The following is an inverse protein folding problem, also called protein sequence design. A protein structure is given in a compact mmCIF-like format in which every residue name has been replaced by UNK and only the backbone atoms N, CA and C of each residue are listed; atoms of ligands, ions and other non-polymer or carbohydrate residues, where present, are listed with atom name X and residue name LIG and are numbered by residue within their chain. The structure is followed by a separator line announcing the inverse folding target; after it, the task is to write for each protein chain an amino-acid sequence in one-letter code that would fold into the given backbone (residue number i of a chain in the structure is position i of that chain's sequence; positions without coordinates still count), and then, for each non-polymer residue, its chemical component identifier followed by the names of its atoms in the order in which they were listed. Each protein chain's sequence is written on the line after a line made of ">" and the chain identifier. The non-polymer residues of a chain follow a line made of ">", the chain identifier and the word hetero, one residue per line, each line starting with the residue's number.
data_IF_822583436057
#
_entry.id   IF_822583436057
#
_cell.length_a   1.000
_cell.length_b   1.000
_cell.length_c   1.000
_cell.angle_alpha   90.00
_cell.angle_beta   90.00
_cell.angle_gamma   90.00
#
_symmetry.space_group_name_H-M   'P 1'
#
loop_
_entity.id
_entity.type
_entity.pdbx_description
1 polymer ?
#
# COMPACT_ATOMS: atom_id res chain seq x y z
N UNK A 1 6.05 -4.40 -5.16
CA UNK A 1 6.55 -3.97 -6.28
C UNK A 1 7.24 -5.45 -7.28
N UNK A 2 5.77 -5.40 -8.37
CA UNK A 2 6.46 -6.87 -8.93
C UNK A 2 7.41 -6.25 -10.12
N UNK A 3 8.79 -7.66 -9.97
CA UNK A 3 9.04 -7.31 -11.43
C UNK A 3 8.85 -8.40 -12.11
N UNK A 4 8.01 -7.66 -13.30
CA UNK A 4 7.37 -8.33 -14.25
C UNK A 4 7.76 -7.45 -15.56
N UNK A 5 8.52 -7.97 -16.28
CA UNK A 5 8.94 -8.11 -17.77
C UNK A 5 8.99 -9.34 -18.59
N UNK A 6 8.51 -8.77 -19.72
CA UNK A 6 8.20 -9.83 -21.23
C UNK A 6 9.97 -10.67 -21.33
N UNK A 7 10.10 -11.71 -20.61
CA UNK A 7 11.53 -12.09 -21.59
C UNK A 7 11.47 -13.85 -21.67
N UNK A 8 12.51 -14.36 -22.59
CA UNK A 8 12.38 -15.68 -23.09
C UNK A 8 12.93 -16.53 -22.41
N UNK A 9 12.03 -17.25 -20.93
CA UNK A 9 13.06 -18.02 -20.00
C UNK A 9 12.24 -18.10 -18.75
N UNK A 10 12.57 -19.00 -17.86
CA UNK A 10 12.53 -18.50 -16.61
C UNK A 10 13.02 -17.64 -15.88
N UNK A 11 12.09 -16.83 -14.92
CA UNK A 11 12.28 -15.24 -14.49
C UNK A 11 13.30 -15.35 -13.47
N UNK A 12 13.92 -14.64 -12.76
CA UNK A 12 13.93 -13.94 -11.27
C UNK A 12 13.59 -12.66 -11.43
N UNK A 13 12.98 -11.91 -10.54
CA UNK A 13 12.95 -10.80 -9.93
C UNK A 13 12.92 -10.19 -8.55
N UNK A 14 14.48 -9.60 -8.45
CA UNK A 14 14.64 -8.83 -7.29
C UNK A 14 14.35 -7.44 -6.65
N UNK A 15 13.47 -7.28 -5.70
CA UNK A 15 12.90 -6.22 -5.59
C UNK A 15 13.46 -5.72 -3.84
N UNK A 16 13.40 -4.76 -3.46
CA UNK A 16 14.43 -3.79 -2.41
C UNK A 16 13.61 -2.82 -2.14
N UNK A 17 13.01 -2.90 -1.05
CA UNK A 17 12.51 -1.82 -0.12
C UNK A 17 12.83 -1.08 0.90
N UNK A 18 12.53 0.22 1.56
CA UNK A 18 12.72 0.91 2.50
C UNK A 18 11.13 0.89 3.29
N UNK A 19 11.28 0.88 5.01
CA UNK A 19 9.70 1.26 5.59
C UNK A 19 10.43 2.92 6.61
N UNK A 20 9.78 3.50 6.73
CA UNK A 20 9.88 4.59 7.59
C UNK A 20 9.15 4.70 8.75
N UNK A 21 9.41 4.24 9.98
CA UNK A 21 9.13 4.39 11.01
C UNK A 21 10.25 4.33 12.00
N UNK A 22 10.15 4.94 13.26
CA UNK A 22 11.04 4.36 14.41
C UNK A 22 12.12 3.29 14.48
N UNK A 23 11.81 2.01 14.29
CA UNK A 23 12.12 0.39 13.55
C UNK A 23 12.50 0.51 12.24
N UNK A 24 13.17 1.66 11.46
CA UNK A 24 13.76 1.55 9.96
C UNK A 24 14.03 0.48 9.39
N UNK A 25 13.65 -0.23 8.29
CA UNK A 25 13.71 -1.64 8.11
C UNK A 25 14.16 -1.07 6.32
N UNK A 26 14.95 -2.47 5.93
CA UNK A 26 15.13 -2.32 4.82
C UNK A 26 15.34 -3.84 4.19
N UNK A 27 14.91 -4.20 3.15
CA UNK A 27 14.59 -6.22 2.51
C UNK A 27 14.55 -5.85 1.22
N UNK A 28 14.78 -7.55 0.74
CA UNK A 28 14.76 -7.72 -0.62
C UNK A 28 13.60 -9.09 -0.71
N UNK A 29 12.88 -8.90 -2.19
CA UNK A 29 11.94 -10.31 -2.06
C UNK A 29 12.84 -10.71 -3.40
N UNK A 30 13.07 -12.35 -3.47
CA UNK A 30 13.24 -12.75 -4.98
C UNK A 30 12.02 -13.65 -5.25
N UNK A 31 11.58 -13.20 -6.48
CA UNK A 31 11.16 -14.46 -7.42
C UNK A 31 11.20 -15.06 -8.45
N UNK A 32 10.93 -16.23 -8.36
CA UNK A 32 11.07 -16.87 -9.45
C UNK A 32 9.32 -17.24 -10.28
N UNK A 33 9.44 -16.85 -11.69
CA UNK A 33 8.10 -16.84 -12.19
C UNK A 33 8.79 -17.77 -13.89
N UNK A 34 7.64 -19.14 -14.58
CA UNK A 34 7.64 -19.94 -15.66
C UNK A 34 7.60 -19.13 -16.74
N UNK A 35 6.92 -19.41 -17.64
CA UNK A 35 7.14 -18.70 -18.78
C UNK A 35 5.40 -18.05 -19.11
N UNK A 36 4.52 -18.40 -18.25
CA UNK A 36 2.47 -18.40 -18.10
C UNK A 36 2.55 -17.22 -16.77
N UNK A 37 3.73 -16.89 -16.28
CA UNK A 37 3.35 -15.98 -14.45
C UNK A 37 3.23 -16.63 -14.21
N UNK A 38 3.08 -18.19 -13.68
CA UNK A 38 3.11 -18.58 -12.37
C UNK A 38 4.74 -18.68 -11.36
N UNK A 39 4.39 -18.23 -10.03
CA UNK A 39 5.80 -18.23 -9.24
C UNK A 39 5.92 -19.68 -9.15
N UNK A 40 7.24 -19.75 -9.31
CA UNK A 40 7.97 -21.20 -9.44
C UNK A 40 8.34 -20.72 -7.69
N UNK A 41 8.71 -22.17 -6.87
CA UNK A 41 9.11 -22.39 -5.31
C UNK A 41 10.58 -22.03 -5.35
N UNK A 42 10.64 -21.22 -4.60
CA UNK A 42 12.28 -21.14 -4.01
C UNK A 42 12.96 -21.89 -3.01
N UNK A 43 13.24 -23.22 -2.98
CA UNK A 43 13.50 -23.98 -2.24
C UNK A 43 11.58 -24.57 -1.37
N UNK A 44 11.55 -24.20 -0.22
CA UNK A 44 10.07 -24.29 0.11
C UNK A 44 9.12 -23.34 0.10
N UNK A 45 9.88 -22.22 -0.13
CA UNK A 45 8.45 -21.05 -0.01
C UNK A 45 8.34 -20.28 -1.49
N UNK A 46 7.66 -19.48 -1.81
CA UNK A 46 7.09 -19.26 -3.10
C UNK A 46 8.04 -17.67 -3.29
N UNK A 47 8.59 -17.33 -2.22
CA UNK A 47 9.36 -16.17 -3.04
C UNK A 47 11.09 -16.55 -1.69
N UNK A 48 12.41 -15.80 -1.95
CA UNK A 48 13.03 -15.05 -0.54
C UNK A 48 12.75 -13.64 -0.36
N UNK A 49 12.59 -14.26 0.79
CA UNK A 49 12.34 -13.14 1.36
C UNK A 49 13.19 -12.57 2.72
N UNK A 50 14.09 -11.26 3.18
CA UNK A 50 15.29 -11.11 3.79
C UNK A 50 14.99 -9.72 3.88
N UNK A 51 14.84 -9.52 5.39
CA UNK A 51 14.57 -8.07 5.91
C UNK A 51 15.98 -7.68 6.50
N UNK A 52 16.62 -6.62 7.19
CA UNK A 52 17.45 -6.00 8.09
C UNK A 52 17.20 -4.30 8.60
N UNK A 53 17.83 -4.46 9.46
CA UNK A 53 18.02 -3.06 9.71
C UNK A 53 19.44 -2.18 10.01
N UNK A 54 19.50 -1.23 10.38
CA UNK A 54 18.26 -0.59 10.12
C UNK A 54 17.79 0.26 8.47
N UNK A 55 16.78 1.20 8.12
CA UNK A 55 16.53 1.59 6.60
C UNK A 55 17.77 2.21 6.29
N UNK A 56 17.52 2.59 4.76
CA UNK A 56 17.93 3.76 4.27
C UNK A 56 18.08 5.14 4.69
N UNK A 57 16.56 5.46 5.31
CA UNK A 57 17.01 6.58 6.09
C UNK A 57 17.22 7.11 7.08
N UNK A 58 17.90 5.99 7.47
CA UNK A 58 19.14 6.01 8.87
C UNK A 58 20.37 6.54 8.71
N UNK A 59 20.52 6.31 7.70
CA UNK A 59 21.98 7.00 6.25
C UNK A 59 22.29 8.17 6.11
N UNK A 60 21.06 9.20 6.40
CA UNK A 60 20.62 10.37 5.59
C UNK A 60 22.00 11.51 5.47
N UNK A 61 23.08 11.06 6.83
CA UNK A 61 24.39 11.60 6.37
C UNK A 61 25.47 11.41 5.88
N UNK A 62 25.29 9.50 5.16
CA UNK A 62 26.17 9.22 4.54
C UNK A 62 25.54 7.91 3.75
N UNK A 63 25.14 8.70 2.01
CA UNK A 63 24.74 7.70 1.30
C UNK A 63 25.18 6.73 0.97
N UNK A 64 26.86 6.87 1.00
CA UNK A 64 27.69 5.64 0.66
C UNK A 64 27.41 4.40 1.09
N UNK A 65 27.53 4.84 2.82
CA UNK A 65 27.17 3.61 3.87
C UNK A 65 25.92 2.98 3.79
N UNK A 66 24.29 3.59 3.00
CA UNK A 66 23.21 3.62 2.99
C UNK A 66 23.42 2.47 1.67
N UNK A 67 24.19 2.62 0.48
CA UNK A 67 23.96 1.92 -0.42
C UNK A 67 24.76 0.56 0.20
N UNK A 68 25.94 0.07 0.77
CA UNK A 68 26.88 -0.21 1.03
C UNK A 68 25.92 -1.53 2.00
N UNK A 69 25.04 -0.93 2.50
CA UNK A 69 23.76 -1.54 3.82
C UNK A 69 22.80 -2.71 3.27
N UNK A 70 22.93 -2.33 1.80
CA UNK A 70 22.37 -3.73 0.96
C UNK A 70 23.07 -4.67 0.44
N UNK A 71 24.75 -4.84 0.79
CA UNK A 71 25.35 -5.69 0.19
C UNK A 71 25.16 -7.05 0.92
N UNK A 72 24.37 -7.26 1.76
CA UNK A 72 23.98 -8.27 2.76
C UNK A 72 23.05 -9.14 1.76
N UNK A 73 21.82 -7.89 1.46
CA UNK A 73 20.99 -8.36 0.88
C UNK A 73 20.95 -8.54 -0.60
N UNK A 74 21.71 -8.01 -1.49
CA UNK A 74 22.01 -8.49 -2.52
C UNK A 74 22.81 -9.50 -3.23
N UNK A 75 24.02 -10.09 -2.11
CA UNK A 75 24.13 -11.43 -1.47
C UNK A 75 23.74 -12.34 -1.60
N UNK A 76 22.76 -12.61 -0.72
CA UNK A 76 21.22 -13.11 -0.30
C UNK A 76 20.84 -13.53 -1.86
N UNK A 77 20.16 -12.59 -2.45
CA UNK A 77 19.75 -13.06 -3.73
C UNK A 77 20.01 -13.28 -4.94
N UNK A 78 21.61 -12.77 -5.13
CA UNK A 78 22.82 -13.61 -5.74
C UNK A 78 23.06 -15.16 -5.67
N UNK A 79 22.78 -15.06 -4.28
CA UNK A 79 22.82 -17.07 -3.89
C UNK A 79 21.50 -17.68 -4.15
N UNK A 80 20.41 -16.98 -4.56
CA UNK A 80 19.19 -17.54 -5.05
C UNK A 80 18.83 -17.60 -5.98
N UNK A 81 19.51 -17.10 -7.09
CA UNK A 81 19.18 -17.02 -8.25
C UNK A 81 20.64 -17.57 -9.13
N UNK A 82 20.18 -18.72 -9.93
CA UNK A 82 20.95 -19.40 -10.90
C UNK A 82 22.03 -18.91 -11.57
N UNK A 83 23.51 -18.66 -11.58
CA UNK A 83 24.63 -17.92 -12.30
C UNK A 83 23.77 -17.71 -13.42
N UNK A 84 23.54 -18.25 -14.22
CA UNK A 84 23.09 -18.58 -15.66
C UNK A 84 22.17 -16.87 -16.04
N UNK A 85 21.09 -17.23 -14.97
CA UNK A 85 20.04 -16.19 -15.05
C UNK A 85 19.98 -14.90 -14.19
N UNK A 86 21.52 -14.85 -13.69
CA UNK A 86 21.33 -13.16 -13.02
C UNK A 86 21.28 -11.73 -14.16
N UNK A 87 22.52 -12.29 -14.66
CA UNK A 87 22.52 -10.82 -16.34
C UNK A 87 21.55 -10.76 -16.47
N UNK A 88 20.20 -11.66 -16.24
CA UNK A 88 19.05 -11.17 -17.28
C UNK A 88 17.77 -10.38 -16.28
N UNK A 89 18.54 -11.40 -14.96
CA UNK A 89 17.08 -10.82 -13.46
C UNK A 89 17.64 -9.22 -13.40
N UNK A 90 16.02 -8.92 -13.66
CA UNK A 90 15.87 -7.62 -13.17
C UNK A 90 16.24 -6.84 -11.47
N UNK A 91 17.13 -6.03 -10.95
CA UNK A 91 16.66 -5.76 -9.66
C UNK A 91 15.90 -4.31 -9.75
N UNK A 92 15.26 -4.14 -8.87
CA UNK A 92 14.27 -2.75 -8.54
C UNK A 92 14.65 -2.40 -7.29
N UNK A 93 14.92 -1.38 -6.66
CA UNK A 93 14.66 -0.02 -5.59
C UNK A 93 13.97 0.60 -5.60
N UNK A 94 12.81 -0.05 -4.61
CA UNK A 94 11.88 1.29 -4.44
C UNK A 94 11.84 1.66 -3.22
N UNK A 95 12.31 3.05 -2.75
CA UNK A 95 12.29 3.50 -1.61
C UNK A 95 10.79 4.01 -1.13
N UNK A 96 10.61 4.34 0.02
CA UNK A 96 8.90 4.55 0.43
C UNK A 96 9.06 6.45 0.99
N UNK A 97 8.31 6.15 2.35
CA UNK A 97 7.71 7.43 2.61
C UNK A 97 8.79 8.02 3.22
N UNK A 98 9.86 7.02 3.98
CA UNK A 98 10.96 7.86 4.99
C UNK A 98 11.80 8.33 3.93
N UNK A 99 12.24 7.85 3.16
CA UNK A 99 13.29 8.50 1.97
C UNK A 99 12.75 9.68 1.85
N UNK A 100 11.80 9.84 1.69
CA UNK A 100 10.62 11.30 0.77
C UNK A 100 10.76 12.27 1.68
N UNK A 101 10.91 12.19 3.17
CA UNK A 101 10.91 12.72 4.19
C UNK A 101 12.54 13.13 4.83
N UNK A 102 13.15 12.65 4.31
CA UNK A 102 14.82 13.46 3.36
C UNK A 102 14.85 14.89 3.57
N UNK A 103 15.15 16.24 4.26
CA UNK A 103 15.78 17.16 3.61
C UNK A 103 16.21 17.35 2.54
N UNK A 104 16.14 18.27 1.40
CA UNK A 104 17.00 18.87 0.04
C UNK A 104 17.55 17.46 -0.39
N UNK A 105 18.58 17.53 -1.31
CA UNK A 105 18.98 16.53 -2.05
C UNK A 105 19.24 15.27 -1.52
N UNK A 106 18.97 15.00 -0.07
CA UNK A 106 19.63 13.46 0.70
C UNK A 106 19.31 12.25 0.04
N UNK A 107 17.79 12.05 -0.76
CA UNK A 107 17.23 10.76 -1.04
C UNK A 107 17.90 10.64 -2.57
N UNK A 108 18.19 11.94 -3.74
CA UNK A 108 18.33 11.41 -4.80
C UNK A 108 19.81 11.22 -4.29
N UNK A 109 20.86 11.43 -3.18
CA UNK A 109 22.19 11.20 -2.76
C UNK A 109 22.28 9.78 -2.64
N UNK A 110 21.03 9.84 -1.91
CA UNK A 110 21.21 7.84 -1.01
C UNK A 110 20.98 6.94 -2.34
N UNK A 111 19.83 7.60 -3.40
CA UNK A 111 19.59 6.63 -5.02
C UNK A 111 20.46 6.45 -5.59
N UNK A 112 21.15 7.49 -6.28
CA UNK A 112 22.53 8.04 -6.42
C UNK A 112 23.35 6.94 -6.39
N UNK A 113 23.79 6.61 -5.24
CA UNK A 113 24.34 5.39 -3.90
C UNK A 113 24.41 4.52 -4.43
N UNK A 114 23.12 4.14 -4.27
CA UNK A 114 22.61 3.01 -4.79
C UNK A 114 22.46 2.60 -6.40
N UNK A 115 22.19 3.41 -7.02
CA UNK A 115 22.37 2.60 -8.57
C UNK A 115 23.98 2.69 -8.74
N UNK A 116 24.95 3.47 -8.16
CA UNK A 116 26.66 3.25 -8.14
C UNK A 116 26.82 1.73 -7.98
N UNK A 117 26.37 1.13 -6.69
CA UNK A 117 26.46 0.15 -6.11
C UNK A 117 26.25 -0.95 -6.85
N UNK A 118 24.66 -1.04 -7.40
CA UNK A 118 24.17 -2.05 -8.56
C UNK A 118 25.01 -2.77 -10.07
N UNK A 119 25.23 -1.18 -10.42
CA UNK A 119 26.10 -1.12 -11.28
C UNK A 119 27.99 -1.48 -11.34
N UNK A 120 28.18 -1.13 -10.32
CA UNK A 120 29.74 -2.16 -10.17
C UNK A 120 29.85 -3.13 -9.38
N UNK A 121 28.76 -3.42 -8.34
CA UNK A 121 28.80 -4.95 -7.40
C UNK A 121 27.73 -5.98 -8.12
N UNK A 122 26.83 -5.32 -8.75
CA UNK A 122 25.85 -6.17 -8.68
C UNK A 122 25.83 -7.35 -10.03
N UNK A 123 25.70 -8.57 -9.94
CA UNK A 123 25.16 -9.22 -11.17
C UNK A 123 24.41 -9.14 -11.52
N UNK A 124 23.07 -8.74 -11.36
CA UNK A 124 21.73 -8.34 -12.00
C UNK A 124 21.59 -6.94 -12.69
N UNK A 125 20.52 -7.32 -13.76
CA UNK A 125 20.21 -6.23 -14.57
C UNK A 125 19.55 -5.09 -13.90
N UNK A 126 20.37 -3.96 -13.88
CA UNK A 126 19.57 -2.67 -13.25
C UNK A 126 19.36 -1.92 -14.57
N UNK A 127 19.02 -0.70 -14.35
CA UNK A 127 18.99 0.48 -15.00
C UNK A 127 18.27 1.94 -14.20
N UNK A 128 18.78 3.19 -14.13
CA UNK A 128 18.35 4.25 -13.22
C UNK A 128 17.30 4.14 -13.08
N UNK A 129 16.29 4.22 -13.88
CA UNK A 129 14.32 4.65 -13.98
C UNK A 129 14.21 3.24 -12.92
N UNK A 130 15.22 2.23 -12.67
CA UNK A 130 14.16 1.45 -11.53
C UNK A 130 14.74 1.34 -9.88
N UNK A 131 15.60 2.41 -9.92
CA UNK A 131 16.11 2.81 -8.33
C UNK A 131 15.25 4.05 -8.07
N UNK A 132 14.35 4.11 -7.56
CA UNK A 132 13.40 5.13 -7.66
C UNK A 132 12.49 5.38 -5.98
N UNK A 133 12.40 6.99 -5.88
CA UNK A 133 11.48 6.79 -4.46
C UNK A 133 9.86 6.49 -5.29
N UNK A 134 9.28 5.49 -4.75
CA UNK A 134 7.96 5.34 -4.90
C UNK A 134 6.65 6.24 -4.59
N UNK A 135 6.50 7.09 -5.18
CA UNK A 135 4.89 8.09 -5.12
C UNK A 135 3.86 7.21 -4.74
N UNK A 136 3.23 7.44 -3.85
CA UNK A 136 2.07 6.97 -3.46
C UNK A 136 0.47 6.52 -3.79
N UNK A 137 0.72 6.80 -5.69
CA UNK A 137 0.18 6.26 -6.95
C UNK A 137 0.71 4.99 -7.11
N UNK A 138 1.96 4.68 -7.62
CA UNK A 138 2.64 3.70 -7.60
C UNK A 138 2.62 2.68 -6.41
N UNK A 139 2.40 2.97 -5.58
CA UNK A 139 2.66 2.12 -3.85
C UNK A 139 1.12 1.54 -4.45
N UNK A 140 0.07 2.30 -4.18
CA UNK A 140 -2.00 1.63 -4.43
C UNK A 140 -1.49 0.67 -5.96
N UNK A 141 -0.97 1.19 -6.84
CA UNK A 141 -0.88 0.74 -8.37
C UNK A 141 -0.44 -0.41 -8.34
N UNK A 142 1.06 -0.75 -7.62
CA UNK A 142 1.69 -1.80 -7.53
C UNK A 142 0.90 -3.00 -6.46
N UNK A 143 0.04 -2.45 -5.49
CA UNK A 143 -0.67 -3.60 -4.33
C UNK A 143 -1.89 -3.75 -5.43
N UNK A 144 -2.27 -3.26 -6.33
CA UNK A 144 -3.72 -3.82 -7.13
C UNK A 144 -3.09 -5.27 -8.15
N UNK A 145 -2.05 -4.68 -8.55
CA UNK A 145 -1.23 -5.79 -9.66
C UNK A 145 -0.86 -6.61 -8.70
N UNK A 146 -0.73 -6.53 -7.69
CA UNK A 146 -0.45 -7.61 -6.22
C UNK A 146 -1.61 -8.59 -6.26
N UNK A 147 -2.45 -7.69 -5.70
CA UNK A 147 -3.73 -8.82 -5.42
C UNK A 147 -4.92 -9.34 -6.74
N UNK A 148 -4.73 -8.72 -7.72
CA UNK A 148 -5.52 -9.47 -8.94
C UNK A 148 -4.12 -10.40 -9.08
N UNK A 149 -2.76 -10.11 -9.24
CA UNK A 149 -2.23 -11.38 -9.56
C UNK A 149 -2.29 -13.00 -8.70
N UNK A 150 -2.05 -12.54 -7.68
CA UNK A 150 -2.38 -13.71 -6.80
C UNK A 150 -3.64 -13.99 -6.32
N UNK A 151 -4.47 -13.52 -7.20
CA UNK A 151 -6.25 -13.95 -7.32
C UNK A 151 -6.16 -14.59 -8.86
N UNK A 152 -5.80 -14.28 -10.03
CA UNK A 152 -5.14 -14.66 -11.04
C UNK A 152 -6.44 -14.21 -11.80
N UNK A 153 -6.49 -12.78 -11.59
CA UNK A 153 -7.45 -11.70 -12.00
C UNK A 153 -7.05 -10.94 -13.06
N UNK A 154 -5.48 -10.98 -13.47
CA UNK A 154 -4.76 -10.46 -15.03
C UNK A 154 -5.11 -11.25 -15.88
N UNK A 155 -5.42 -10.20 -16.61
CA UNK A 155 -5.76 -11.14 -17.75
C UNK A 155 -7.34 -10.80 -18.00
N UNK A 156 -8.09 -10.77 -17.17
CA UNK A 156 -9.21 -10.55 -17.38
C UNK A 156 -10.00 -9.56 -17.75
N UNK A 157 -11.45 -9.32 -17.74
CA UNK A 157 -12.12 -7.98 -18.27
C UNK A 157 -12.02 -7.09 -16.61
N UNK A 158 -11.85 -5.80 -16.47
CA UNK A 158 -12.20 -4.70 -15.69
C UNK A 158 -13.03 -5.41 -14.26
N UNK A 159 -14.19 -5.69 -14.86
CA UNK A 159 -15.51 -6.01 -13.58
C UNK A 159 -14.98 -6.91 -13.11
N UNK A 160 -14.23 -7.97 -13.54
CA UNK A 160 -13.43 -9.65 -12.77
C UNK A 160 -12.59 -8.98 -11.64
N UNK A 161 -12.00 -7.92 -11.24
CA UNK A 161 -10.60 -7.36 -10.51
C UNK A 161 -11.00 -7.14 -9.33
N UNK A 162 -10.75 -7.15 -8.46
CA UNK A 162 -10.67 -6.60 -6.89
C UNK A 162 -9.94 -5.48 -7.13
N UNK A 163 -10.34 -4.13 -6.45
CA UNK A 163 -9.94 -3.23 -5.95
C UNK A 163 -9.06 -2.96 -4.57
N UNK A 164 -8.37 -2.33 -4.07
CA UNK A 164 -7.56 -2.03 -3.15
C UNK A 164 -7.51 -1.26 -2.26
N UNK A 165 -7.50 -1.13 -1.30
CA UNK A 165 -7.27 0.02 -0.03
C UNK A 165 -6.32 -0.14 0.92
N UNK A 166 -5.07 0.62 1.13
CA UNK A 166 -3.90 0.44 1.66
C UNK A 166 -4.26 1.70 2.95
N UNK A 167 -4.15 1.19 4.27
CA UNK A 167 -3.98 2.07 4.88
C UNK A 167 -2.57 2.13 5.70
N UNK A 168 -1.52 3.21 5.27
CA UNK A 168 -0.68 2.92 5.86
C UNK A 168 -0.15 4.32 6.69
N UNK A 169 0.93 4.12 7.03
CA UNK A 169 1.28 5.15 8.50
C UNK A 169 1.51 7.13 8.31
N UNK A 170 1.12 7.20 7.21
CA UNK A 170 1.19 8.72 6.26
C UNK A 170 0.43 8.95 5.41
N UNK A 171 -0.61 7.85 4.72
CA UNK A 171 -1.51 8.13 3.42
C UNK A 171 -2.39 6.89 3.22
N UNK A 172 -3.75 6.95 2.90
CA UNK A 172 -4.42 6.29 2.50
C UNK A 172 -4.24 6.04 0.60
N UNK A 173 -4.46 5.03 0.18
CA UNK A 173 -4.21 4.54 -1.20
C UNK A 173 -5.60 4.30 -1.83
N UNK A 174 -6.40 4.18 -2.81
CA UNK A 174 -7.42 3.68 -3.04
C UNK A 174 -6.53 3.30 -4.84
N UNK A 175 -6.97 2.36 -5.19
CA UNK A 175 -6.86 1.75 -6.58
C UNK A 175 -7.85 0.66 -6.97
N UNK A 176 -7.97 0.97 -8.19
CA UNK A 176 -9.08 -0.09 -8.82
C UNK A 176 -9.18 0.22 -10.42
N UNK A 177 -9.76 -0.88 -11.02
CA UNK A 177 -10.02 -0.72 -12.58
C UNK A 177 -10.99 -0.17 -12.64
N UNK A 178 -11.47 0.85 -13.71
CA UNK A 178 -12.64 1.65 -14.92
C UNK A 178 -12.41 1.19 -15.97
N UNK A 179 -13.79 1.33 -16.34
CA UNK A 179 -14.04 1.63 -17.91
C UNK A 179 -13.27 2.82 -18.68
N UNK A 180 -13.62 2.23 -19.97
CA UNK A 180 -12.94 3.45 -20.73
C UNK A 180 -14.01 4.99 -20.50
N UNK A 181 -14.97 4.90 -20.56
CA UNK A 181 -15.94 5.49 -20.26
C UNK A 181 -14.94 6.57 -19.22
N UNK A 182 -15.36 6.46 -17.99
CA UNK A 182 -14.92 6.59 -16.82
C UNK A 182 -13.65 7.56 -16.84
N UNK A 183 -12.24 6.60 -17.34
CA UNK A 183 -10.90 7.19 -17.90
C UNK A 183 -11.33 8.18 -18.83
N UNK A 184 -12.01 8.33 -19.65
CA UNK A 184 -12.17 9.39 -20.85
C UNK A 184 -13.08 10.52 -19.91
N UNK A 185 -13.95 10.82 -18.59
CA UNK A 185 -14.17 11.48 -17.74
C UNK A 185 -13.02 11.93 -16.71
N UNK A 186 -12.13 11.29 -16.93
CA UNK A 186 -10.71 12.09 -15.64
C UNK A 186 -10.78 13.38 -15.93
N UNK A 187 -11.15 14.01 -14.29
CA UNK A 187 -10.33 15.52 -14.33
C UNK A 187 -9.13 15.38 -14.77
N UNK A 188 -8.59 16.39 -15.41
CA UNK A 188 -7.18 16.75 -15.90
C UNK A 188 -6.90 17.82 -14.60
N UNK A 189 -5.98 16.82 -13.62
CA UNK A 189 -4.95 18.28 -12.75
C UNK A 189 -4.08 19.04 -13.09
N UNK A 190 -4.08 19.83 -12.69
CA UNK A 190 -3.55 21.27 -12.95
C UNK A 190 -1.77 21.34 -12.86
N UNK A 191 -1.51 20.44 -12.30
CA UNK A 191 0.11 20.06 -11.93
C UNK A 191 0.55 19.02 -12.59
N UNK A 192 0.08 18.92 -13.81
CA UNK A 192 0.85 18.21 -14.45
C UNK A 192 1.72 16.75 -14.57
N UNK A 193 1.26 16.38 -13.38
CA UNK A 193 2.47 14.85 -12.82
C UNK A 193 1.26 14.06 -11.88
N UNK A 194 0.57 14.43 -11.68
CA UNK A 194 -0.25 13.47 -11.15
C UNK A 194 -1.88 13.43 -11.94
N UNK A 195 -1.90 12.05 -12.61
CA UNK A 195 -3.30 11.73 -13.26
C UNK A 195 -4.12 10.79 -11.85
N UNK A 196 -5.67 10.97 -11.90
CA UNK A 196 -5.97 10.11 -11.30
C UNK A 196 -6.31 8.67 -11.88
N UNK A 197 -5.58 8.62 -13.41
CA UNK A 197 -6.31 7.24 -14.02
C UNK A 197 -4.57 6.80 -14.34
N UNK A 198 -4.46 5.85 -14.63
CA UNK A 198 -2.65 5.01 -14.67
C UNK A 198 -3.07 4.32 -15.65
N UNK A 199 -2.59 4.19 -16.51
CA UNK A 199 -2.79 3.31 -17.79
C UNK A 199 -1.51 2.45 -17.61
N UNK A 200 -2.23 0.65 -17.59
CA UNK A 200 -1.29 -0.22 -17.78
C UNK A 200 -1.64 -1.78 -18.25
N UNK A 201 -0.29 -2.00 -18.89
CA UNK A 201 -0.67 -3.85 -19.92
C UNK A 201 -0.23 -4.88 -18.76
N UNK A 202 -0.92 -5.40 -18.48
CA UNK A 202 -0.84 -6.41 -17.96
C UNK A 202 -1.31 -8.18 -18.63
N UNK A 203 -0.47 -9.12 -18.76
CA UNK A 203 -1.15 -10.16 -19.06
C UNK A 203 -1.88 -10.06 -20.45
N UNK A 204 -1.58 -9.07 -21.57
CA UNK A 204 -2.12 -9.23 -22.87
C UNK A 204 -3.05 -8.04 -22.64
N UNK A 205 -3.32 -7.38 -21.68
CA UNK A 205 -4.81 -6.56 -21.26
C UNK A 205 -4.35 -5.07 -20.89
N UNK A 206 -4.87 -3.45 -21.38
CA UNK A 206 -5.02 -2.79 -21.12
C UNK A 206 -6.12 -2.63 -19.75
N UNK A 207 -5.56 -1.59 -18.87
CA UNK A 207 -6.43 -1.28 -17.28
C UNK A 207 -6.39 0.30 -17.22
N UNK A 208 -7.42 0.59 -17.30
CA UNK A 208 -7.02 2.22 -17.30
C UNK A 208 -7.37 1.80 -15.45
N UNK A 209 -6.42 2.49 -14.98
CA UNK A 209 -6.17 1.77 -13.29
C UNK A 209 -6.75 3.59 -12.36
N UNK A 210 -8.11 3.30 -11.56
CA UNK A 210 -8.44 4.92 -11.06
C UNK A 210 -7.27 4.70 -10.06
N UNK A 211 -5.68 5.51 -9.42
CA UNK A 211 -5.59 5.44 -8.12
C UNK A 211 -5.65 6.49 -7.66
N UNK A 212 -5.64 6.55 -6.16
CA UNK A 212 -5.07 8.19 -5.51
C UNK A 212 -5.11 7.90 -4.33
N UNK A 213 -3.85 8.52 -4.11
CA UNK A 213 -3.07 8.61 -2.59
C UNK A 213 -3.48 9.94 -1.81
N UNK A 214 -4.20 10.08 -0.60
CA UNK A 214 -4.88 10.65 0.17
C UNK A 214 -3.74 10.93 1.60
N UNK A 215 -2.89 11.82 0.95
CA UNK A 215 -1.86 12.36 2.05
C UNK A 215 -2.71 12.73 3.34
N UNK A 216 -2.24 11.64 4.41
CA UNK A 216 -2.62 11.98 5.89
C UNK A 216 -1.68 12.63 7.05
N UNK A 217 -1.37 14.03 6.84
CA UNK A 217 -0.95 14.83 7.97
C UNK A 217 -2.06 14.81 9.09
N UNK A 218 -1.78 14.11 10.27
CA UNK A 218 -2.38 13.83 11.18
C UNK A 218 -4.10 13.61 10.78
N UNK A 219 -4.63 13.19 9.68
CA UNK A 219 -5.88 12.64 9.63
C UNK A 219 -5.90 11.67 9.59
N UNK A 220 -5.03 10.21 9.30
CA UNK A 220 -5.30 9.01 9.31
C UNK A 220 -4.60 8.74 10.76
N UNK A 221 -4.39 9.44 11.73
CA UNK A 221 -4.10 9.39 13.26
C UNK A 221 -5.56 9.52 13.42
N UNK A 222 -6.19 11.04 13.35
CA UNK A 222 -7.21 10.80 13.78
C UNK A 222 -8.17 10.01 13.48
N UNK A 223 -8.18 9.34 12.58
CA UNK A 223 -8.37 8.05 12.36
C UNK A 223 -8.33 6.71 13.47
N UNK A 224 -6.74 6.52 13.63
CA UNK A 224 -6.60 6.01 14.48
C UNK A 224 -6.76 5.92 15.78
N UNK A 225 -6.66 7.45 16.52
CA UNK A 225 -6.91 8.06 17.34
C UNK A 225 -9.23 7.65 17.57
N UNK A 226 -9.74 7.87 16.41
CA UNK A 226 -11.05 7.25 16.25
C UNK A 226 -11.23 5.91 16.57
N UNK A 227 -10.85 4.89 15.76
CA UNK A 227 -10.31 3.67 16.51
C UNK A 227 -9.86 3.27 16.94
N UNK A 228 -8.81 3.76 18.19
CA UNK A 228 -8.26 3.53 19.18
C UNK A 228 -9.30 3.98 20.34
N UNK A 229 -10.03 5.18 20.10
CA UNK A 229 -11.18 5.67 21.09
C UNK A 229 -12.16 4.83 21.19
N UNK A 230 -12.37 4.00 19.99
CA UNK A 230 -13.44 2.89 19.76
C UNK A 230 -12.81 1.44 20.91
N UNK A 231 -11.53 1.38 21.40
CA UNK A 231 -11.11 0.51 22.15
C UNK A 231 -11.31 0.73 23.59
N UNK A 232 -12.20 0.36 24.45
CA UNK A 232 -12.76 0.70 25.95
C UNK A 232 -11.33 0.46 26.81
N UNK A 233 -10.34 -0.11 26.61
CA UNK A 233 -9.11 -0.23 27.17
C UNK A 233 -8.04 0.57 27.75
N UNK A 234 -8.51 2.02 26.49
CA UNK A 234 -7.35 3.10 26.81
C UNK A 234 -7.63 4.38 27.64
N UNK A 235 -9.34 4.59 27.70
CA UNK A 235 -9.60 5.38 28.99
C UNK A 235 -9.51 5.58 30.78
N UNK A 236 -8.47 5.30 31.20
CA UNK A 236 -8.14 5.68 32.24
C UNK A 236 -6.86 6.54 32.68
N UNK A 237 -6.23 6.65 31.93
CA UNK A 237 -4.95 7.62 31.60
C UNK A 237 -5.58 9.26 31.05
N UNK A 238 -5.06 10.47 31.82
CA UNK A 238 -4.00 11.56 31.03
C UNK A 238 -3.27 11.18 30.20
N UNK A 239 -2.86 11.60 29.13
CA UNK A 239 -2.04 11.50 28.37
C UNK A 239 -1.62 12.17 27.40
N UNK A 240 -0.71 12.57 26.61
CA UNK A 240 -0.27 13.41 25.22
C UNK A 240 0.67 12.24 24.31
N UNK A 241 0.17 12.59 23.23
CA UNK A 241 0.55 12.27 21.75
C UNK A 241 1.17 12.65 21.08
N UNK A 242 2.38 12.46 20.49
CA UNK A 242 3.32 12.77 19.60
C UNK A 242 3.59 12.66 18.10
N UNK A 243 3.22 13.32 17.34
CA UNK A 243 3.33 12.50 15.81
C UNK A 243 3.80 13.69 14.77
N UNK A 244 4.51 13.58 13.71
CA UNK A 244 5.35 15.09 13.24
C UNK A 244 6.00 15.64 13.80
N UNK A 245 6.77 15.46 14.93
CA UNK A 245 7.31 16.21 15.90
C UNK A 245 6.66 17.32 16.67
N UNK A 246 5.09 17.01 16.50
CA UNK A 246 3.69 17.68 17.24
C UNK A 246 3.46 16.95 18.03
N UNK A 247 3.15 17.45 19.99
CA UNK A 247 2.46 17.40 20.67
C UNK A 247 1.03 17.03 21.12
N UNK A 248 -0.07 16.12 21.18
CA UNK A 248 -1.30 16.90 21.49
C UNK A 248 -1.49 16.20 22.58
N UNK A 249 -2.83 16.93 23.01
CA UNK A 249 -3.20 15.97 24.25
C UNK A 249 -4.68 15.07 24.28
N UNK A 250 -4.26 14.21 24.51
CA UNK A 250 -5.36 12.56 24.32
C UNK A 250 -5.81 12.91 25.97
N UNK A 251 -6.50 13.42 26.28
CA UNK A 251 -7.34 13.43 28.15
C UNK A 251 -8.78 12.92 27.74
N UNK A 252 -8.79 11.66 28.74
CA UNK A 252 -10.29 11.42 29.07
C UNK A 252 -11.83 12.38 28.86
N UNK A 253 -12.58 12.56 28.21
CA UNK A 253 -13.51 13.04 28.80
C UNK A 253 -14.44 12.60 29.81
N UNK A 254 -14.98 13.46 30.86
CA UNK A 254 -15.15 12.85 32.10
C UNK A 254 -16.50 11.84 32.19
N UNK A 255 -17.36 11.79 30.95
CA UNK A 255 -18.50 11.27 30.67
C UNK A 255 -18.28 9.65 29.92
N UNK A 256 -16.87 9.59 29.72
CA UNK A 256 -16.32 8.23 29.26
C UNK A 256 -15.87 8.17 27.41
N UNK A 257 -15.85 7.51 26.67
CA UNK A 257 -16.15 7.37 25.43
C UNK A 257 -17.16 7.13 24.86
N UNK A 258 -17.10 7.63 23.74
CA UNK A 258 -18.39 7.83 22.69
C UNK A 258 -18.59 7.44 21.39
N UNK A 259 -19.30 6.96 20.74
CA UNK A 259 -19.12 6.36 19.52
C UNK A 259 -19.69 7.16 18.38
N UNK A 260 -20.68 8.01 18.75
CA UNK A 260 -21.26 9.44 18.15
C UNK A 260 -20.74 10.28 17.91
N UNK A 261 -20.11 10.96 19.65
CA UNK A 261 -19.19 12.31 19.45
C UNK A 261 -17.62 11.73 18.21
N UNK A 262 -17.21 10.27 18.51
CA UNK A 262 -16.58 10.12 17.98
C UNK A 262 -16.51 9.60 16.30
N UNK A 263 -17.29 9.57 16.12
CA UNK A 263 -17.95 9.71 14.61
C UNK A 263 -18.17 11.00 13.82
N UNK A 264 -18.54 12.18 14.73
CA UNK A 264 -18.82 12.79 14.13
C UNK A 264 -17.42 13.91 14.30
N UNK A 265 -16.45 13.23 15.32
CA UNK A 265 -15.24 14.04 15.21
C UNK A 265 -14.48 13.63 13.86
N UNK A 266 -14.53 12.57 13.76
CA UNK A 266 -14.21 11.86 12.16
C UNK A 266 -14.80 12.49 11.18
N UNK A 267 -16.13 12.34 10.75
CA UNK A 267 -16.98 12.57 9.99
C UNK A 267 -16.21 14.50 9.52
N UNK A 268 -15.96 15.34 11.03
CA UNK A 268 -15.41 16.74 10.52
C UNK A 268 -14.04 16.88 9.82
N UNK A 269 -13.44 15.92 10.49
CA UNK A 269 -11.73 15.83 10.13
C UNK A 269 -11.19 15.22 8.84
N UNK A 270 -12.64 14.11 8.16
CA UNK A 270 -12.43 14.05 6.87
C UNK A 270 -13.28 14.76 5.93
N UNK A 271 -13.72 16.06 6.69
CA UNK A 271 -14.40 17.14 5.85
C UNK A 271 -15.32 16.70 4.98
N UNK A 272 -15.81 15.61 5.33
CA UNK A 272 -16.87 14.75 4.32
C UNK A 272 -18.59 15.85 3.68
N UNK A 273 -18.63 16.62 4.78
CA UNK A 273 -19.36 17.29 4.47
C UNK A 273 -18.63 18.84 3.44
N UNK A 274 -17.62 18.54 2.66
CA UNK A 274 -17.18 19.45 2.00
C UNK A 274 -17.94 19.62 0.74
N UNK A 275 -18.58 20.68 0.68
CA UNK A 275 -19.46 20.99 -0.85
C UNK A 275 -18.83 21.34 -1.93
N UNK A 276 -17.69 21.50 -1.35
CA UNK A 276 -16.29 22.02 -3.11
C UNK A 276 -16.32 20.33 -3.72
N UNK A 277 -17.00 19.53 -4.48
CA UNK A 277 -16.90 18.69 -5.57
C UNK A 277 -17.09 19.32 -6.85
N UNK A 278 -15.81 19.81 -7.30
CA UNK A 278 -15.65 20.17 -8.76
C UNK A 278 -15.58 18.97 -9.71
N UNK A 279 -15.73 17.99 -9.51
CA UNK A 279 -16.13 16.91 -10.68
C UNK A 279 -17.75 15.97 -10.11
N UNK A 280 -18.01 14.96 -11.04
CA UNK A 280 -19.30 14.38 -11.10
C UNK A 280 -19.62 13.86 -10.07
N UNK A 281 -18.84 13.42 -9.52
CA UNK A 281 -18.63 12.71 -7.82
C UNK A 281 -17.81 12.91 -7.51
N UNK A 282 -17.53 13.38 -6.04
CA UNK A 282 -16.20 12.98 -5.10
C UNK A 282 -15.84 12.37 -4.05
N UNK A 283 -15.01 11.67 -3.21
CA UNK A 283 -15.06 11.16 -2.06
C UNK A 283 -15.00 12.12 -1.19
N UNK A 284 -13.84 12.68 -0.24
CA UNK A 284 -14.04 13.71 1.31
C UNK A 284 -13.14 14.57 0.48
N UNK A 285 -12.86 15.92 1.09
CA UNK A 285 -11.83 16.92 0.57
C UNK A 285 -11.76 16.95 -0.97
N UNK A 286 -12.91 17.47 -1.66
CA UNK A 286 -13.32 17.24 -3.30
C UNK A 286 -12.15 16.34 -4.38
N UNK A 287 -11.69 15.16 -3.63
CA UNK A 287 -11.39 14.45 -4.52
C UNK A 287 -12.42 13.62 -5.59
N UNK A 288 -12.06 13.28 -6.69
CA UNK A 288 -12.60 12.37 -7.65
C UNK A 288 -12.44 11.00 -7.35
N UNK A 289 -13.64 10.48 -6.91
CA UNK A 289 -14.09 9.07 -6.55
C UNK A 289 -13.83 8.15 -7.56
N UNK A 290 -13.41 8.38 -9.25
CA UNK A 290 -13.35 7.50 -9.75
C UNK A 290 -14.23 7.16 -10.83
N UNK A 291 -15.71 7.88 -10.60
CA UNK A 291 -16.90 6.73 -11.42
C UNK A 291 -17.09 6.11 -10.36
N UNK A 292 -16.39 4.78 -9.69
CA UNK A 292 -16.94 3.79 -9.03
C UNK A 292 -17.00 2.67 -9.91
N UNK A 293 -17.58 1.67 -10.27
CA UNK A 293 -18.69 0.81 -11.31
C UNK A 293 -17.75 -0.32 -10.47
N UNK A 294 -17.82 -1.82 -11.24
CA UNK A 294 -17.48 -2.69 -11.01
C UNK A 294 -16.21 -3.71 -10.50
N UNK A 295 -14.91 -2.88 -11.61
CA UNK A 295 -13.68 -2.75 -10.41
C UNK A 295 -13.30 -2.21 -9.07
N UNK A 296 -14.63 -1.88 -8.21
CA UNK A 296 -14.77 -1.25 -7.25
C UNK A 296 -15.51 -2.21 -6.16
N UNK A 297 -16.34 -3.38 -7.03
CA UNK A 297 -17.23 -3.89 -6.27
C UNK A 297 -16.99 -5.02 -5.01
N UNK A 298 -15.79 -5.27 -5.41
CA UNK A 298 -14.60 -6.08 -4.30
C UNK A 298 -13.55 -5.58 -4.45
N UNK A 299 -13.60 -5.56 -2.70
CA UNK A 299 -12.40 -4.65 -2.04
C UNK A 299 -11.51 -5.65 -1.47
N UNK A 300 -10.08 -5.64 -1.36
CA UNK A 300 -9.04 -5.81 -0.61
C UNK A 300 -8.90 -4.60 0.23
N UNK A 301 -8.70 -5.11 1.43
CA UNK A 301 -8.48 -3.95 2.54
C UNK A 301 -6.95 -4.45 3.50
N UNK A 302 -5.84 -3.27 3.10
CA UNK A 302 -4.93 -4.23 3.68
C UNK A 302 -4.63 -3.00 4.58
N UNK A 303 -3.19 -3.40 5.47
CA UNK A 303 -2.53 -3.29 6.78
C UNK A 303 -3.10 -2.85 7.36
N UNK A 304 -2.74 -1.33 8.01
CA UNK A 304 -3.50 -1.25 9.15
C UNK A 304 -4.98 -1.16 9.68
N UNK A 305 -5.73 -1.10 8.39
CA UNK A 305 -7.22 -1.96 8.58
C UNK A 305 -7.61 -3.68 9.31
N UNK A 306 -6.36 -4.12 8.26
CA UNK A 306 -6.13 -5.63 9.16
C UNK A 306 -5.92 -5.60 10.41
N UNK A 307 -4.17 -5.06 10.37
CA UNK A 307 -3.94 -5.16 11.99
C UNK A 307 -4.74 -4.75 13.41
N UNK A 308 -5.72 -3.72 13.23
CA UNK A 308 -6.69 -3.38 13.70
C UNK A 308 -7.70 -4.28 14.28
N UNK A 309 -8.80 -4.81 12.99
CA UNK A 309 -9.76 -6.20 12.89
C UNK A 309 -9.04 -7.37 13.61
N UNK A 310 -7.56 -7.42 13.74
CA UNK A 310 -7.02 -8.67 14.48
C UNK A 310 -6.41 -8.72 15.75
N UNK A 311 -6.21 -7.77 16.26
CA UNK A 311 -5.82 -7.12 17.60
C UNK A 311 -7.10 -7.07 18.43
N UNK A 312 -8.55 -6.93 17.64
CA UNK A 312 -9.70 -7.25 18.69
C UNK A 312 -10.16 -8.34 18.64
N UNK A 313 -9.31 -9.62 17.88
CA UNK A 313 -9.68 -11.36 18.13
C UNK A 313 -11.00 -11.22 17.52
N UNK A 314 -11.55 -10.81 16.52
CA UNK A 314 -12.53 -11.07 15.36
C UNK A 314 -12.47 -11.56 14.36
N UNK A 315 -10.89 -12.10 13.50
CA UNK A 315 -10.03 -12.92 13.04
C UNK A 315 -10.46 -14.38 13.46
N UNK A 316 -11.69 -14.91 13.99
CA UNK A 316 -12.00 -15.74 13.77
C UNK A 316 -13.33 -16.13 12.82
N UNK A 317 -12.28 -16.67 11.42
CA UNK A 317 -12.87 -16.62 10.03
C UNK A 317 -14.23 -16.25 9.67
N UNK A 318 -14.14 -15.52 8.87
CA UNK A 318 -15.85 -15.18 7.68
C UNK A 318 -16.13 -16.13 7.15
N UNK A 319 -17.10 -17.35 8.00
CA UNK A 319 -18.13 -18.02 7.59
C UNK A 319 -18.86 -17.75 8.25
N UNK A 320 -19.69 -17.51 6.96
CA UNK A 320 -21.14 -16.48 6.51
C UNK A 320 -22.02 -17.21 6.84
N UNK A 321 -22.33 -17.52 8.03
CA UNK A 321 -23.29 -18.71 8.23
C UNK A 321 -23.94 -19.12 10.24
N UNK A 322 -22.24 -18.60 10.88
CA UNK A 322 -22.93 -18.70 12.60
C UNK A 322 -22.36 -18.02 13.05
N UNK A 323 -22.68 -16.73 13.71
CA UNK A 323 -22.87 -16.35 15.37
C UNK A 323 -23.56 -15.06 15.66
N UNK A 324 -24.30 -14.68 16.64
CA UNK A 324 -25.09 -13.78 17.09
C UNK A 324 -24.06 -13.28 18.50
N UNK A 325 -23.96 -12.00 18.18
CA UNK A 325 -23.55 -11.19 19.10
C UNK A 325 -23.41 -9.43 18.76
N UNK A 326 -23.88 -8.51 19.42
CA UNK A 326 -23.87 -7.48 19.11
C UNK A 326 -22.02 -6.46 18.99
N UNK A 327 -20.82 -7.09 18.52
CA UNK A 327 -19.71 -6.59 18.37
C UNK A 327 -19.85 -6.85 16.29
N UNK A 328 -21.17 -8.04 15.93
CA UNK A 328 -21.18 -7.99 14.49
C UNK A 328 -21.80 -6.37 14.29
N UNK A 329 -22.69 -5.82 15.33
CA UNK A 329 -22.98 -4.77 14.42
C UNK A 329 -21.96 -3.62 14.67
N UNK A 330 -21.28 -3.36 15.35
CA UNK A 330 -19.62 -2.17 15.38
C UNK A 330 -18.91 -2.88 14.15
N UNK A 331 -18.27 -3.80 13.78
CA UNK A 331 -17.79 -4.37 12.69
C UNK A 331 -18.16 -4.16 11.63
N UNK A 332 -19.82 -4.59 11.35
CA UNK A 332 -20.64 -4.05 10.31
C UNK A 332 -20.49 -2.78 9.81
N UNK A 333 -20.89 -1.99 11.37
CA UNK A 333 -20.73 -0.52 11.51
C UNK A 333 -19.66 0.61 11.07
N UNK A 334 -18.09 -0.29 11.57
CA UNK A 334 -16.87 0.47 10.99
C UNK A 334 -16.77 -0.12 9.34
N UNK A 335 -16.84 -1.68 9.08
CA UNK A 335 -17.12 -1.20 7.44
C UNK A 335 -18.51 -0.80 7.15
N UNK A 336 -19.65 -0.66 7.80
CA UNK A 336 -20.58 0.40 7.17
C UNK A 336 -19.86 1.82 7.06
N UNK A 337 -19.20 2.28 8.25
CA UNK A 337 -19.27 3.66 8.12
C UNK A 337 -17.78 3.90 7.02
N UNK A 338 -16.64 2.94 6.71
CA UNK A 338 -16.04 3.01 5.88
C UNK A 338 -16.98 2.70 4.31
N UNK A 339 -17.17 1.87 4.36
CA UNK A 339 -18.06 1.30 2.99
C UNK A 339 -19.29 2.19 2.95
N UNK A 340 -19.91 3.33 4.03
CA UNK A 340 -20.96 4.60 3.84
C UNK A 340 -19.98 5.81 3.56
N UNK A 341 -18.84 5.97 3.64
CA UNK A 341 -18.20 7.39 3.21
C UNK A 341 -17.56 6.41 1.80
N UNK A 342 -17.57 5.00 1.13
CA UNK A 342 -18.00 4.52 -0.11
C UNK A 342 -19.43 4.57 -0.54
N UNK A 343 -20.06 4.47 0.22
CA UNK A 343 -21.24 3.63 -0.33
C UNK A 343 -22.43 4.74 -0.53
N UNK A 344 -22.33 6.30 -0.33
CA UNK A 344 -23.12 6.82 -1.42
C UNK A 344 -22.99 6.28 -2.53
N UNK A 345 -22.31 5.66 -3.38
CA UNK A 345 -22.28 4.68 -4.34
C UNK A 345 -21.81 3.63 -4.49
N UNK A 346 -22.77 2.00 -4.45
CA UNK A 346 -22.63 0.79 -4.88
C UNK A 346 -22.73 -0.42 -3.77
N UNK A 347 -23.17 -1.32 -3.95
CA UNK A 347 -23.27 -2.61 -2.77
C UNK A 347 -22.12 -3.20 -2.68
N UNK A 348 -21.22 -3.76 -1.47
CA UNK A 348 -20.04 -4.34 -1.65
C UNK A 348 -20.64 -5.68 -0.85
N UNK A 349 -19.50 -6.52 -1.98
CA UNK A 349 -19.29 -7.85 -1.46
C UNK A 349 -17.54 -7.89 -0.80
N UNK A 350 -17.04 -9.02 0.71
CA UNK A 350 -15.98 -8.81 0.52
C UNK A 350 -15.89 -10.54 0.27
N UNK A 351 -14.57 -10.99 -0.39
CA UNK A 351 -13.92 -12.04 -0.42
C UNK A 351 -12.72 -12.05 0.27
N UNK A 352 -12.86 -13.64 0.87
CA UNK A 352 -11.44 -13.56 1.86
C UNK A 352 -10.38 -14.79 0.75
N UNK A 353 -9.40 -13.87 1.14
CA UNK A 353 -8.23 -14.53 1.06
C UNK A 353 -6.84 -14.32 2.50
N UNK A 354 -6.77 -14.94 3.33
CA UNK A 354 -6.55 -15.29 4.58
C UNK A 354 -5.20 -15.56 4.66
N UNK A 355 -4.15 -14.68 4.37
CA UNK A 355 -2.56 -15.18 4.33
C UNK A 355 -1.59 -14.38 4.09
N UNK A 356 -2.36 -13.02 3.15
CA UNK A 356 -1.32 -12.45 2.55
C UNK A 356 -0.83 -10.43 3.29
N UNK A 357 -1.67 -10.11 4.03
CA UNK A 357 -1.29 -8.91 4.38
C UNK A 357 -0.37 -8.47 5.29
N UNK A 358 0.63 -9.22 5.83
CA UNK A 358 1.95 -8.50 6.18
C UNK A 358 2.87 -8.94 5.17
N UNK A 359 2.99 -10.09 4.54
CA UNK A 359 3.84 -10.75 3.59
C UNK A 359 3.35 -10.32 2.36
N UNK A 360 2.37 -9.74 1.70
CA UNK A 360 2.46 -9.71 -0.01
C UNK A 360 2.21 -7.93 -0.44
N UNK A 361 1.57 -6.90 0.80
CA UNK A 361 1.37 -5.74 0.72
C UNK A 361 1.98 -5.14 -0.61
N UNK A 362 3.56 -5.57 -0.65
CA UNK A 362 4.17 -4.80 -1.43
C UNK A 362 4.71 -6.05 -2.61
N UNK A 363 3.90 -7.16 -2.85
CA UNK A 363 4.86 -7.98 -3.88
C UNK A 363 4.84 -7.35 -5.22
#
# INVERSE_FOLDING_TARGET
>A
MICLKKYRGNRAGVCTGDAATEDARKWVHVFCFDKKLDLIPIGKELELFVQKKPGLSSFAKDPKAAADSLLELLEKAEAAVPRELQHDTPVRVGATAGLRQLDGDTPDRILQAVRDLLKNRGTFKSKTDWVTVLDGNQEGAYQWVTINYLLGNLGKEYPSTVGVVDLGGGSVQMAYAISDADAAKAPRLSDGENTYVQEMYLKGRKYNLYVHRIPCPGKCEIIDMVLTLMDPLIFSTQGSYKYGGVEYDASAVSSGSSLNACREAANKALKIDETTCTHMKCTFGGVWNGGGGDGQKNLFVASFFFDRAAEVKEVSFLDARKSSTNLWFLLSQLIYFFASLVHKYSYLRVENAAAASNRYSFV
#
